data_IF_026911985324
#
_entry.id   IF_026911985324
#
_cell.length_a   1.000
_cell.length_b   1.000
_cell.length_c   1.000
_cell.angle_alpha   90.00
_cell.angle_beta   90.00
_cell.angle_gamma   90.00
#
_symmetry.space_group_name_H-M   'P 1'
#
loop_
_entity.id
_entity.type
_entity.pdbx_description
1 polymer ?
#
# COMPACT_ATOMS: atom_id res chain seq x y z
N UNK A 1 -28.18 -33.27 17.12
CA UNK A 1 -26.81 -33.75 17.98
C UNK A 1 -25.95 -32.83 16.73
N UNK A 2 -26.37 -32.16 15.46
CA UNK A 2 -24.79 -32.24 14.45
C UNK A 2 -24.91 -30.90 14.06
N UNK A 3 -25.82 -29.89 14.85
CA UNK A 3 -25.39 -28.43 14.86
C UNK A 3 -24.12 -27.71 15.74
N UNK A 4 -23.46 -28.66 16.81
CA UNK A 4 -22.26 -28.27 17.61
C UNK A 4 -21.08 -28.49 17.16
N UNK A 5 -20.64 -29.56 16.00
CA UNK A 5 -20.15 -29.60 15.65
C UNK A 5 -19.36 -29.13 14.12
N UNK A 6 -20.49 -28.40 13.51
CA UNK A 6 -20.91 -27.15 12.34
C UNK A 6 -20.67 -25.97 13.04
N UNK A 7 -21.07 -25.18 13.88
CA UNK A 7 -20.37 -24.14 14.58
C UNK A 7 -19.04 -24.40 15.05
N UNK A 8 -18.69 -25.14 15.60
CA UNK A 8 -16.99 -25.42 15.87
C UNK A 8 -16.39 -25.59 14.98
N UNK A 9 -16.85 -25.90 14.02
CA UNK A 9 -16.16 -25.92 12.42
C UNK A 9 -15.62 -25.13 11.66
N UNK A 10 -17.03 -24.35 11.40
CA UNK A 10 -16.93 -22.87 11.41
C UNK A 10 -15.96 -21.58 11.87
N UNK A 11 -15.97 -21.77 13.01
CA UNK A 11 -14.98 -20.88 13.92
C UNK A 11 -13.61 -21.18 13.67
N UNK A 12 -12.91 -22.52 13.64
CA UNK A 12 -11.94 -23.04 13.56
C UNK A 12 -11.87 -22.98 11.91
N UNK A 13 -12.12 -22.81 10.89
CA UNK A 13 -11.52 -22.84 9.86
C UNK A 13 -12.01 -21.13 9.48
N UNK A 14 -12.97 -20.91 10.09
CA UNK A 14 -13.31 -19.25 10.01
C UNK A 14 -11.67 -18.14 10.59
N UNK A 15 -11.46 -19.02 11.75
CA UNK A 15 -10.12 -17.91 12.51
C UNK A 15 -9.41 -18.43 12.10
N UNK A 16 -8.90 -19.99 11.69
CA UNK A 16 -7.47 -20.16 10.63
C UNK A 16 -7.41 -19.16 9.16
N UNK A 17 -8.67 -19.00 8.74
CA UNK A 17 -8.28 -18.25 7.35
C UNK A 17 -8.42 -16.78 7.15
N UNK A 18 -8.67 -16.59 8.77
CA UNK A 18 -8.51 -14.50 9.21
C UNK A 18 -7.70 -14.56 9.94
N UNK A 19 -6.77 -15.49 10.29
CA UNK A 19 -5.47 -15.20 11.22
C UNK A 19 -4.07 -15.82 10.59
N UNK A 20 -4.11 -16.80 9.66
CA UNK A 20 -3.47 -16.70 8.29
C UNK A 20 -3.19 -17.22 7.04
N UNK A 21 -3.88 -15.88 6.22
CA UNK A 21 -3.77 -16.11 4.90
C UNK A 21 -2.56 -16.61 3.78
N UNK A 22 -1.47 -16.59 4.98
CA UNK A 22 0.00 -16.78 4.29
C UNK A 22 0.40 -18.20 3.99
N UNK A 23 -1.07 -19.03 4.14
CA UNK A 23 -0.26 -21.09 4.18
C UNK A 23 -1.39 -21.23 2.73
N UNK A 24 -1.41 -20.49 2.10
CA UNK A 24 -1.92 -20.79 0.48
C UNK A 24 -0.59 -21.03 -0.31
N UNK A 25 -0.65 -22.00 -0.89
CA UNK A 25 1.17 -22.73 -1.54
C UNK A 25 0.46 -21.22 -2.95
N UNK A 26 1.12 -19.49 -2.85
CA UNK A 26 1.53 -19.09 -3.90
C UNK A 26 2.78 -19.69 -5.44
N UNK A 27 2.16 -20.20 -5.91
CA UNK A 27 2.86 -20.87 -7.01
C UNK A 27 3.84 -19.41 -6.72
N UNK A 28 5.31 -19.61 -6.74
CA UNK A 28 7.15 -18.96 -6.49
C UNK A 28 6.86 -19.09 -7.73
N UNK A 29 6.30 -18.32 -8.92
CA UNK A 29 7.19 -17.76 -10.16
C UNK A 29 8.62 -17.31 -10.03
N UNK A 30 9.55 -17.87 -10.92
CA UNK A 30 10.80 -17.48 -10.72
C UNK A 30 10.74 -15.82 -11.75
N UNK A 31 11.59 -15.41 -10.33
CA UNK A 31 11.67 -13.46 -9.90
C UNK A 31 12.27 -13.57 -12.14
N UNK A 32 11.23 -12.33 -12.61
CA UNK A 32 11.80 -11.59 -13.49
C UNK A 32 13.00 -10.81 -13.35
N UNK A 33 14.77 -10.71 -14.01
CA UNK A 33 14.97 -9.78 -13.68
C UNK A 33 15.02 -8.33 -14.90
N UNK A 34 14.83 -7.50 -14.63
CA UNK A 34 14.38 -6.34 -15.50
C UNK A 34 15.72 -5.64 -14.95
N UNK A 35 16.00 -4.56 -15.52
CA UNK A 35 17.25 -3.95 -16.50
C UNK A 35 16.58 -2.17 -16.42
N UNK A 36 17.01 -1.74 -15.12
CA UNK A 36 16.25 -0.03 -14.49
C UNK A 36 17.58 0.59 -14.98
N UNK A 37 17.06 2.02 -15.70
CA UNK A 37 17.78 3.43 -16.13
C UNK A 37 16.97 4.41 -15.71
N UNK A 38 17.58 5.07 -14.84
CA UNK A 38 16.85 6.02 -13.70
C UNK A 38 17.86 7.58 -14.52
N UNK A 39 17.26 8.61 -14.48
CA UNK A 39 17.87 10.24 -14.54
C UNK A 39 17.71 10.92 -13.43
N UNK A 40 18.33 11.42 -12.32
CA UNK A 40 18.09 12.85 -11.78
C UNK A 40 19.00 13.99 -12.13
N UNK A 41 18.47 15.41 -11.72
CA UNK A 41 19.93 16.03 -11.71
C UNK A 41 20.21 15.88 -10.71
N UNK A 42 21.52 16.21 -10.69
CA UNK A 42 22.57 16.82 -9.41
C UNK A 42 22.86 18.03 -9.02
N UNK A 43 23.07 18.72 -8.14
CA UNK A 43 24.01 20.06 -7.96
C UNK A 43 25.50 19.24 -7.91
N UNK A 44 26.64 20.66 -8.91
CA UNK A 44 27.78 20.24 -8.78
C UNK A 44 28.70 20.47 -7.38
N UNK A 45 27.83 20.95 -6.39
CA UNK A 45 28.05 20.45 -5.14
C UNK A 45 28.26 19.17 -4.66
N UNK A 46 26.92 18.24 -5.29
CA UNK A 46 27.15 17.05 -4.68
C UNK A 46 27.76 16.15 -5.04
N UNK A 47 28.65 16.29 -6.36
CA UNK A 47 29.33 15.23 -7.39
C UNK A 47 30.35 15.05 -6.29
N UNK A 48 30.51 13.73 -6.38
CA UNK A 48 31.86 13.02 -5.31
C UNK A 48 33.27 13.36 -5.91
N UNK A 49 33.98 14.03 -5.32
CA UNK A 49 35.55 14.53 -6.08
C UNK A 49 36.03 13.42 -7.27
N UNK A 50 35.81 12.71 -6.90
CA UNK A 50 36.43 10.94 -7.35
C UNK A 50 36.02 11.00 -8.71
N UNK A 51 34.08 11.15 -8.62
CA UNK A 51 33.33 10.81 -9.96
C UNK A 51 33.82 11.20 -11.13
N UNK A 52 34.18 10.31 -12.18
CA UNK A 52 34.11 10.63 -13.57
C UNK A 52 32.75 11.32 -13.83
N UNK A 53 33.08 12.30 -14.57
CA UNK A 53 31.69 13.42 -15.48
C UNK A 53 32.14 13.18 -17.00
N UNK A 54 31.38 12.64 -17.46
CA UNK A 54 31.05 12.52 -19.22
C UNK A 54 30.22 13.48 -19.64
N UNK A 55 30.38 14.22 -20.61
CA UNK A 55 29.74 14.85 -21.89
C UNK A 55 28.49 14.26 -22.16
N UNK A 56 27.52 14.46 -21.80
CA UNK A 56 26.19 13.09 -23.10
C UNK A 56 26.51 12.99 -24.31
N UNK A 57 27.16 14.09 -24.96
CA UNK A 57 28.20 13.88 -26.59
C UNK A 57 28.92 13.03 -26.71
N UNK A 58 29.67 12.97 -25.50
CA UNK A 58 30.72 11.90 -25.38
C UNK A 58 30.09 10.20 -24.76
N UNK A 59 29.00 9.88 -24.52
CA UNK A 59 28.12 8.62 -24.63
C UNK A 59 28.14 8.31 -25.63
N UNK A 60 28.13 6.61 -25.84
CA UNK A 60 27.90 5.95 -26.76
C UNK A 60 26.53 6.21 -27.24
N UNK A 61 26.54 5.99 -28.21
CA UNK A 61 25.08 6.65 -28.92
C UNK A 61 23.46 5.42 -28.52
N UNK A 62 23.77 4.59 -27.76
CA UNK A 62 22.53 3.57 -27.23
C UNK A 62 22.54 3.80 -25.82
N UNK A 63 23.92 4.26 -24.98
CA UNK A 63 23.58 4.92 -23.66
C UNK A 63 22.91 6.52 -23.72
N UNK A 64 23.29 6.71 -24.77
CA UNK A 64 22.57 8.53 -24.86
C UNK A 64 21.09 8.61 -25.27
N UNK A 65 20.97 7.47 -25.95
CA UNK A 65 19.04 7.04 -26.27
C UNK A 65 19.16 6.46 -24.73
N UNK A 66 19.11 5.98 -24.37
CA UNK A 66 18.80 5.73 -22.72
C UNK A 66 18.44 6.35 -21.91
N UNK A 67 19.93 7.36 -21.46
CA UNK A 67 20.07 8.60 -21.16
C UNK A 67 18.74 9.58 -21.41
N UNK A 68 18.61 9.90 -22.92
CA UNK A 68 17.75 10.95 -23.24
C UNK A 68 15.91 10.33 -22.51
N UNK A 69 16.09 9.04 -23.31
CA UNK A 69 14.56 8.78 -23.02
C UNK A 69 14.32 8.68 -21.45
N UNK A 70 15.29 8.18 -20.18
CA UNK A 70 14.79 7.81 -18.96
C UNK A 70 14.79 9.41 -18.65
N UNK A 71 15.50 10.52 -18.72
CA UNK A 71 15.28 12.14 -18.66
C UNK A 71 14.12 12.41 -19.23
N UNK A 72 13.65 11.91 -20.15
CA UNK A 72 12.19 12.79 -20.49
C UNK A 72 10.91 11.70 -20.15
N UNK A 73 11.41 10.44 -19.38
CA UNK A 73 10.20 9.61 -18.60
C UNK A 73 9.42 10.41 -17.48
N UNK A 74 7.82 10.34 -17.57
CA UNK A 74 7.15 11.33 -16.77
C UNK A 74 8.18 10.92 -15.16
N UNK A 75 8.24 9.72 -15.02
CA UNK A 75 9.18 9.20 -13.26
C UNK A 75 10.65 8.94 -13.40
N UNK A 76 11.77 9.94 -14.48
CA UNK A 76 13.03 10.31 -14.30
C UNK A 76 13.64 8.78 -14.97
N UNK A 77 12.39 7.59 -15.46
CA UNK A 77 13.42 6.48 -15.69
C UNK A 77 12.74 5.52 -16.35
N UNK A 78 12.76 4.52 -17.18
CA UNK A 78 12.08 3.62 -17.35
C UNK A 78 12.63 1.95 -16.96
N UNK A 79 12.26 0.87 -17.40
CA UNK A 79 12.57 -0.64 -17.49
C UNK A 79 12.73 -0.89 -18.42
N UNK A 80 13.58 -2.33 -18.87
CA UNK A 80 13.53 -2.81 -19.93
C UNK A 80 13.19 -4.21 -19.43
N UNK A 81 12.66 -5.65 -19.71
CA UNK A 81 12.57 -6.40 -19.32
C UNK A 81 13.04 -7.63 -20.02
N UNK A 82 13.42 -7.37 -21.62
CA UNK A 82 14.05 -8.50 -22.19
C UNK A 82 15.58 -7.89 -22.11
N UNK A 83 16.41 -9.38 -21.76
CA UNK A 83 18.02 -8.34 -21.69
C UNK A 83 18.34 -8.71 -23.47
N UNK A 84 17.39 -8.57 -24.34
CA UNK A 84 18.14 -8.33 -25.55
C UNK A 84 17.85 -6.55 -25.73
N UNK A 85 16.82 -6.40 -25.18
CA UNK A 85 16.42 -4.93 -25.50
C UNK A 85 17.97 -3.94 -24.20
N UNK A 86 18.10 -4.09 -24.13
CA UNK A 86 19.27 -3.85 -22.45
C UNK A 86 20.37 -3.00 -23.54
N UNK A 87 21.04 -2.05 -22.81
CA UNK A 87 21.95 -1.16 -23.77
C UNK A 87 23.15 -1.91 -23.39
N UNK A 88 24.12 -2.27 -24.11
CA UNK A 88 25.37 -3.41 -24.22
C UNK A 88 26.33 -2.32 -23.48
N UNK A 89 26.21 -0.76 -23.90
CA UNK A 89 27.35 -0.50 -23.28
C UNK A 89 27.42 0.17 -21.73
N UNK A 90 26.58 -0.18 -21.19
CA UNK A 90 26.04 0.22 -19.60
C UNK A 90 26.37 -1.20 -18.76
N UNK A 91 25.97 -1.12 -17.77
CA UNK A 91 26.67 -2.24 -16.50
C UNK A 91 25.40 -1.93 -15.75
N UNK A 92 24.87 -3.15 -15.46
CA UNK A 92 23.82 -3.09 -14.90
C UNK A 92 24.26 -4.30 -13.78
N UNK A 93 24.70 -3.55 -12.47
CA UNK A 93 25.02 -4.63 -11.08
C UNK A 93 23.68 -4.16 -10.53
N UNK A 94 23.81 -4.95 -9.47
CA UNK A 94 22.68 -5.50 -8.36
C UNK A 94 22.38 -3.93 -7.37
N UNK A 95 23.75 -3.78 -7.06
CA UNK A 95 23.94 -2.81 -5.98
C UNK A 95 24.85 -1.59 -6.85
N UNK A 96 24.19 -0.36 -7.54
CA UNK A 96 24.74 0.14 -8.81
C UNK A 96 25.81 1.20 -7.49
N UNK A 97 26.83 1.33 -7.80
CA UNK A 97 27.65 2.77 -7.27
C UNK A 97 28.47 3.51 -8.53
N UNK A 98 29.29 4.87 -8.22
CA UNK A 98 29.66 5.80 -8.90
C UNK A 98 30.81 4.65 -9.82
N UNK A 99 30.64 5.32 -11.18
CA UNK A 99 31.13 4.15 -12.30
C UNK A 99 31.19 2.87 -12.56
N UNK A 100 30.21 2.07 -11.92
CA UNK A 100 29.61 1.23 -11.89
C UNK A 100 28.24 0.72 -12.07
N UNK A 101 27.50 0.99 -12.98
CA UNK A 101 26.20 1.42 -12.35
C UNK A 101 25.50 2.94 -12.67
N UNK A 102 26.53 3.74 -11.90
CA UNK A 102 26.34 5.17 -11.75
C UNK A 102 26.66 6.01 -12.89
N UNK A 103 26.25 7.05 -13.44
CA UNK A 103 27.44 7.71 -14.11
C UNK A 103 26.67 9.21 -14.02
N UNK A 104 27.85 10.38 -13.42
CA UNK A 104 27.49 11.54 -13.60
C UNK A 104 27.54 12.16 -15.66
N UNK A 105 26.81 12.44 -15.85
CA UNK A 105 26.51 12.84 -16.97
C UNK A 105 26.30 14.55 -17.00
N UNK A 106 26.98 15.24 -17.96
CA UNK A 106 26.92 16.99 -17.74
C UNK A 106 26.15 17.33 -19.44
N UNK A 107 24.95 17.42 -19.42
CA UNK A 107 24.29 17.98 -20.50
C UNK A 107 24.45 19.85 -20.61
N UNK A 108 25.13 20.54 -20.69
CA UNK A 108 25.53 21.95 -21.19
C UNK A 108 25.98 22.43 -19.92
N UNK A 109 25.11 23.03 -19.14
CA UNK A 109 25.56 23.73 -17.64
C UNK A 109 24.72 22.75 -16.32
N UNK A 110 23.92 21.70 -16.99
CA UNK A 110 23.08 21.23 -15.91
C UNK A 110 24.24 19.47 -16.07
N UNK A 111 24.00 18.82 -14.28
CA UNK A 111 24.64 17.90 -14.37
C UNK A 111 23.47 16.75 -14.13
N UNK A 112 23.76 15.45 -13.74
CA UNK A 112 22.69 14.55 -14.36
C UNK A 112 23.20 13.17 -13.38
N UNK A 113 22.86 12.92 -12.58
CA UNK A 113 23.21 10.86 -12.43
C UNK A 113 22.45 9.87 -13.19
N UNK A 114 22.75 9.41 -13.60
CA UNK A 114 22.34 7.81 -14.56
C UNK A 114 22.44 6.82 -13.74
N UNK A 115 21.47 6.27 -13.72
CA UNK A 115 21.64 5.10 -12.61
C UNK A 115 21.05 4.01 -13.41
N UNK A 116 22.39 2.73 -13.61
CA UNK A 116 21.83 1.56 -14.52
C UNK A 116 21.89 0.33 -13.35
N UNK A 117 20.67 -0.32 -13.28
CA UNK A 117 21.40 -1.54 -12.17
C UNK A 117 19.91 -2.49 -12.65
N UNK A 118 20.39 -3.58 -12.76
CA UNK A 118 19.38 -5.15 -12.36
C UNK A 118 18.77 -5.12 -11.28
N UNK A 119 17.37 -5.31 -11.44
CA UNK A 119 16.23 -5.44 -10.41
C UNK A 119 15.26 -6.81 -10.65
N UNK A 120 15.64 -7.55 -9.31
CA UNK A 120 14.66 -8.41 -9.48
C UNK A 120 13.21 -8.23 -9.24
N UNK A 121 12.55 -8.00 -10.42
CA UNK A 121 10.67 -8.21 -9.97
C UNK A 121 9.65 -9.26 -9.60
N UNK A 122 8.98 -9.88 -8.64
CA UNK A 122 8.10 -10.29 -8.56
C UNK A 122 7.44 -10.43 -9.63
N UNK A 123 6.95 -11.32 -10.14
CA UNK A 123 5.79 -11.74 -11.76
C UNK A 123 4.39 -11.08 -11.15
N UNK A 124 4.14 -9.80 -11.68
CA UNK A 124 2.88 -9.29 -11.80
C UNK A 124 1.23 -10.06 -11.37
N UNK A 125 1.77 -11.56 -11.83
CA UNK A 125 0.44 -12.54 -11.38
C UNK A 125 0.58 -12.57 -9.95
N UNK A 126 2.16 -12.97 -8.85
CA UNK A 126 2.29 -13.47 -8.03
C UNK A 126 1.66 -11.87 -7.18
N UNK A 127 1.93 -10.41 -8.14
CA UNK A 127 1.42 -9.41 -7.13
C UNK A 127 -0.10 -9.49 -6.88
N UNK A 128 -1.00 -9.49 -8.22
CA UNK A 128 -2.14 -10.24 -8.50
C UNK A 128 -3.08 -10.23 -7.87
N UNK A 129 -1.87 -12.14 -7.80
CA UNK A 129 -2.88 -13.03 -6.61
C UNK A 129 -2.73 -12.98 -5.19
N UNK A 130 -1.81 -11.97 -4.65
CA UNK A 130 -1.71 -11.77 -3.32
C UNK A 130 -2.78 -10.60 -3.28
N UNK A 131 -3.02 -9.49 -3.76
CA UNK A 131 -3.92 -8.35 -3.89
C UNK A 131 -5.47 -8.95 -4.27
N UNK A 132 -5.58 -10.17 -4.79
CA UNK A 132 -6.74 -11.13 -5.23
C UNK A 132 -7.30 -12.20 -3.78
N UNK A 133 -6.51 -12.85 -4.01
CA UNK A 133 -6.50 -13.94 -2.93
C UNK A 133 -6.60 -13.98 -1.53
N UNK A 134 -5.66 -12.99 -0.78
CA UNK A 134 -5.27 -12.73 0.71
C UNK A 134 -6.50 -11.80 1.18
N UNK A 135 -7.16 -10.98 0.91
CA UNK A 135 -8.72 -10.47 0.74
C UNK A 135 -9.84 -11.49 0.44
N UNK A 136 -9.76 -12.08 -0.28
CA UNK A 136 -10.96 -13.36 -0.95
C UNK A 136 -10.86 -14.13 0.21
N UNK A 137 -9.83 -14.67 0.63
CA UNK A 137 -9.62 -15.96 1.47
C UNK A 137 -9.74 -15.26 3.10
N UNK A 138 -9.43 -14.28 3.52
CA UNK A 138 -9.66 -12.84 4.60
C UNK A 138 -11.26 -12.63 4.44
N UNK A 139 -12.05 -12.67 3.58
CA UNK A 139 -13.49 -12.28 3.55
C UNK A 139 -14.21 -13.77 3.69
N UNK A 140 -13.77 -14.54 3.15
CA UNK A 140 -14.76 -15.96 3.57
C UNK A 140 -14.30 -16.43 4.82
N UNK A 141 -13.10 -16.25 5.68
CA UNK A 141 -12.97 -16.57 6.94
C UNK A 141 -14.17 -15.70 7.80
N UNK A 142 -14.14 -14.27 7.36
CA UNK A 142 -15.23 -13.90 7.73
C UNK A 142 -16.79 -14.10 8.02
N UNK A 143 -17.38 -14.41 6.54
CA UNK A 143 -18.27 -14.75 6.66
C UNK A 143 -18.74 -16.40 7.29
N UNK A 144 -17.23 -17.28 7.39
CA UNK A 144 -17.78 -18.29 8.36
C UNK A 144 -17.99 -18.07 9.34
N UNK A 145 -17.52 -17.00 10.36
CA UNK A 145 -17.51 -16.34 11.71
C UNK A 145 -18.82 -16.06 11.90
N UNK A 146 -19.48 -14.82 10.54
CA UNK A 146 -20.40 -14.67 10.63
C UNK A 146 -21.72 -15.74 10.41
N UNK A 147 -21.49 -16.36 9.62
CA UNK A 147 -22.45 -17.50 9.55
C UNK A 147 -22.42 -18.47 11.28
N UNK A 148 -21.55 -18.88 11.73
CA UNK A 148 -21.61 -19.44 13.05
C UNK A 148 -22.29 -18.90 13.96
N UNK A 149 -22.83 -17.63 14.24
CA UNK A 149 -23.14 -16.50 15.06
C UNK A 149 -24.46 -16.44 14.48
N UNK A 150 -24.93 -16.58 13.71
CA UNK A 150 -26.40 -16.67 12.65
C UNK A 150 -26.61 -18.21 12.88
N UNK A 151 -25.94 -19.23 12.62
CA UNK A 151 -26.58 -20.39 13.25
C UNK A 151 -26.90 -20.22 14.64
N UNK A 152 -25.82 -20.08 15.65
CA UNK A 152 -26.41 -19.92 16.82
C UNK A 152 -27.20 -19.09 17.58
N UNK A 153 -27.57 -17.77 17.16
CA UNK A 153 -29.07 -17.49 17.38
C UNK A 153 -30.31 -17.75 16.99
N UNK A 154 -30.13 -18.40 15.14
CA UNK A 154 -31.37 -19.51 15.01
C UNK A 154 -31.57 -20.70 15.78
N UNK A 155 -30.71 -21.22 16.03
CA UNK A 155 -30.71 -22.72 17.81
C UNK A 155 -31.22 -22.43 18.94
N UNK A 156 -31.43 -21.08 18.69
CA UNK A 156 -32.03 -20.73 20.56
C UNK A 156 -33.59 -20.21 20.46
N UNK A 157 -33.93 -19.70 19.26
CA UNK A 157 -35.27 -19.31 18.55
C UNK A 157 -36.40 -20.87 18.60
N UNK A 158 -35.32 -21.90 18.14
CA UNK A 158 -36.34 -23.26 18.02
C UNK A 158 -36.42 -24.38 19.24
N UNK A 159 -35.45 -23.95 19.98
CA UNK A 159 -35.56 -24.23 21.44
C UNK A 159 -36.77 -23.69 22.23
N UNK A 160 -37.35 -22.19 22.12
CA UNK A 160 -37.66 -21.78 22.98
C UNK A 160 -39.36 -22.33 22.45
N UNK A 161 -39.24 -22.29 20.91
CA UNK A 161 -41.06 -23.16 20.94
C UNK A 161 -40.88 -24.21 21.46
N UNK A 162 -40.31 -25.33 21.93
CA UNK A 162 -40.61 -26.95 21.84
C UNK A 162 -40.27 -27.00 23.89
N UNK A 163 -40.20 -25.68 24.40
CA UNK A 163 -40.88 -26.42 25.96
C UNK A 163 -42.35 -26.00 25.83
N UNK A 164 -42.61 -27.29 26.52
CA UNK A 164 -44.35 -27.95 27.06
C UNK A 164 -44.07 -26.98 28.50
N UNK A 165 -45.59 -26.21 28.08
CA UNK A 165 -45.81 -25.25 29.62
C UNK A 165 -46.02 -25.72 30.78
N UNK A 166 -45.63 -24.53 31.87
CA UNK A 166 -46.61 -25.08 33.16
C UNK A 166 -46.75 -23.72 33.95
N UNK A 167 -48.33 -23.52 34.10
CA UNK A 167 -48.57 -22.15 34.55
C UNK A 167 -48.15 -21.95 35.97
N UNK A 168 -48.03 -20.48 36.24
CA UNK A 168 -48.40 -19.75 36.97
C UNK A 168 -48.79 -18.31 36.59
N UNK A 169 -50.49 -18.08 37.41
CA UNK A 169 -50.95 -17.43 37.36
C UNK A 169 -50.49 -16.24 38.48
N UNK A 170 -50.26 -15.04 37.96
CA UNK A 170 -49.98 -13.83 39.26
C UNK A 170 -50.68 -13.12 38.63
N UNK A 171 -51.45 -12.01 39.30
CA UNK A 171 -52.18 -10.75 39.04
C UNK A 171 -51.31 -9.76 38.42
N UNK A 172 -51.91 -8.55 37.84
CA UNK A 172 -50.94 -7.70 37.25
C UNK A 172 -50.84 -6.75 37.88
N UNK A 173 -49.76 -7.05 38.58
CA UNK A 173 -49.28 -5.55 39.48
C UNK A 173 -48.58 -4.40 38.74
N UNK A 174 -49.35 -2.99 39.37
CA UNK A 174 -49.41 -1.88 38.23
C UNK A 174 -47.62 -1.42 37.36
N UNK A 175 -48.07 -0.71 36.28
CA UNK A 175 -46.89 -0.23 35.48
C UNK A 175 -46.87 0.52 35.89
N UNK A 176 -45.61 1.26 36.20
CA UNK A 176 -45.39 2.59 36.93
C UNK A 176 -44.86 2.96 35.17
N UNK A 177 -45.31 3.85 34.90
CA UNK A 177 -45.01 4.84 33.00
C UNK A 177 -43.35 4.59 33.13
N UNK A 178 -43.06 4.09 32.17
CA UNK A 178 -41.81 4.47 31.39
C UNK A 178 -41.30 6.15 31.51
N UNK A 179 -40.59 6.20 32.65
CA UNK A 179 -39.76 7.53 32.57
C UNK A 179 -39.34 7.75 31.44
N UNK A 180 -39.92 9.48 30.82
CA UNK A 180 -39.69 9.26 29.34
C UNK A 180 -37.50 9.92 29.64
N UNK A 181 -37.51 8.99 28.38
CA UNK A 181 -36.17 9.11 28.22
C UNK A 181 -35.39 10.68 27.88
N UNK A 182 -35.00 11.53 28.06
CA UNK A 182 -34.55 12.59 27.49
C UNK A 182 -33.52 12.64 26.47
N UNK A 183 -34.42 13.46 25.64
CA UNK A 183 -34.39 13.90 24.31
C UNK A 183 -32.19 14.11 24.05
N UNK A 184 -32.06 13.37 23.13
CA UNK A 184 -30.25 13.72 22.84
C UNK A 184 -30.31 14.98 22.96
N UNK A 185 -28.99 15.51 23.46
CA UNK A 185 -28.71 16.63 23.16
C UNK A 185 -27.92 16.97 21.60
N UNK A 186 -28.32 17.86 21.48
CA UNK A 186 -28.08 18.54 19.90
C UNK A 186 -25.91 18.52 19.93
N UNK A 187 -25.55 17.96 19.77
CA UNK A 187 -24.28 18.13 18.98
C UNK A 187 -23.96 19.56 19.11
N UNK A 188 -23.06 20.68 19.54
CA UNK A 188 -22.82 21.67 19.17
C UNK A 188 -21.96 21.39 18.26
N UNK A 189 -22.76 23.03 17.14
CA UNK A 189 -22.03 23.06 15.88
C UNK A 189 -20.65 22.98 15.77
N UNK A 190 -19.97 22.80 14.83
CA UNK A 190 -18.13 22.61 14.71
C UNK A 190 -17.70 24.16 15.33
N UNK A 191 -16.96 24.82 15.38
CA UNK A 191 -16.48 26.43 15.39
C UNK A 191 -15.75 26.91 14.58
N UNK A 192 -15.96 27.37 13.83
CA UNK A 192 -15.40 27.84 12.57
C UNK A 192 -13.42 28.12 13.07
N UNK A 193 -12.69 27.82 11.76
CA UNK A 193 -11.71 27.91 12.24
C UNK A 193 -11.14 29.38 11.39
N UNK A 194 -10.51 30.12 12.91
CA UNK A 194 -9.98 31.43 12.56
C UNK A 194 -9.23 31.75 11.58
N UNK A 195 -9.11 32.86 10.74
CA UNK A 195 -8.79 33.42 9.77
C UNK A 195 -7.46 33.50 9.53
N UNK A 196 -6.41 33.12 8.84
CA UNK A 196 -4.93 33.76 8.93
C UNK A 196 -4.83 34.83 8.70
N UNK A 197 -3.90 34.59 9.98
CA UNK A 197 -3.31 36.33 10.51
C UNK A 197 -2.57 36.74 9.29
N UNK A 198 -2.69 37.90 8.87
CA UNK A 198 -1.82 38.43 7.62
C UNK A 198 -0.14 39.14 8.31
N UNK A 199 0.35 38.00 7.35
CA UNK A 199 2.16 38.56 7.34
C UNK A 199 2.56 40.00 7.48
N UNK A 200 3.23 40.28 7.61
CA UNK A 200 4.07 41.73 8.38
C UNK A 200 4.66 42.37 7.09
N UNK A 201 4.65 42.93 6.35
CA UNK A 201 5.01 43.23 5.13
C UNK A 201 6.45 43.61 5.49
N UNK A 202 7.59 43.47 4.48
CA UNK A 202 8.97 43.61 4.80
C UNK A 202 9.29 44.67 5.06
N UNK A 203 10.08 45.07 5.91
CA UNK A 203 10.56 46.61 6.48
C UNK A 203 11.76 47.00 5.48
N UNK A 204 11.43 48.18 4.93
CA UNK A 204 12.08 48.44 4.24
C UNK A 204 13.34 49.49 4.97
N UNK A 205 14.44 48.13 4.94
CA UNK A 205 15.95 48.56 5.61
C UNK A 205 16.37 49.67 4.88
N UNK A 206 16.22 51.00 4.60
CA UNK A 206 17.04 52.19 3.78
C UNK A 206 17.61 52.39 4.96
N UNK A 207 18.55 52.18 5.22
CA UNK A 207 19.79 53.30 5.63
C UNK A 207 20.34 53.48 6.86
N UNK A 208 21.77 52.70 7.38
CA UNK A 208 22.89 54.05 8.09
C UNK A 208 23.99 54.13 7.47
N UNK A 209 24.57 54.27 6.93
CA UNK A 209 25.83 55.32 7.16
C UNK A 209 26.62 54.46 8.25
#
# INVERSE_FOLDING_TARGET
>A
MRRFPLVVGLLVVGGVLMANPLYLPVAFDDTTTGYSHAVQPIDRGAIAADAEVVDRADLEPDAREAFDRARDAPEGGFTVEDPDDRVDSLPYPAEPTTGDGILVVTDGDRHYEFWTRAVDREPATTVLQRLVVQPAGFLLGFFAVVAAVAVTIRGREERRERAPGSANDSAPSDDPAPSDDPAPSDDPAPSDDPAPSDDPAPGDNRGRR
#
